data_IF_503722836958
#
_entry.id   IF_503722836958
#
_cell.length_a   1.000
_cell.length_b   1.000
_cell.length_c   1.000
_cell.angle_alpha   90.00
_cell.angle_beta   90.00
_cell.angle_gamma   90.00
#
_symmetry.space_group_name_H-M   'P 1'
#
loop_
_entity.id
_entity.type
_entity.pdbx_description
1 polymer ?
#
# COMPACT_ATOMS: atom_id res chain seq x y z
N UNK A 1 34.68 -0.50 -27.62
CA UNK A 1 33.35 -1.12 -27.84
C UNK A 1 32.20 -0.26 -26.56
N UNK A 2 32.50 0.91 -27.11
CA UNK A 2 32.14 2.60 -26.39
C UNK A 2 30.81 2.69 -27.04
N UNK A 3 29.82 2.13 -27.90
CA UNK A 3 28.83 3.10 -29.02
C UNK A 3 27.88 2.72 -28.73
N UNK A 4 27.02 2.84 -27.33
CA UNK A 4 25.20 2.64 -27.56
C UNK A 4 24.68 3.19 -26.28
N UNK A 5 25.36 3.57 -25.55
CA UNK A 5 24.71 4.33 -24.48
C UNK A 5 24.21 5.99 -24.66
N UNK A 6 25.06 6.74 -25.77
CA UNK A 6 24.47 7.98 -26.35
C UNK A 6 23.37 8.17 -26.94
N UNK A 7 22.80 7.66 -27.58
CA UNK A 7 22.00 7.44 -28.75
C UNK A 7 20.51 6.83 -27.97
N UNK A 8 20.46 6.40 -26.87
CA UNK A 8 19.63 6.74 -25.69
C UNK A 8 18.71 7.22 -25.28
N UNK A 9 20.06 7.92 -24.42
CA UNK A 9 19.77 8.64 -23.40
C UNK A 9 19.19 10.43 -24.27
N UNK A 10 19.50 10.90 -25.78
CA UNK A 10 18.98 11.70 -26.71
C UNK A 10 17.72 11.46 -26.76
N UNK A 11 17.10 10.61 -26.62
CA UNK A 11 15.25 10.18 -26.93
C UNK A 11 14.66 10.84 -25.61
N UNK A 12 15.26 11.12 -24.82
CA UNK A 12 14.57 11.28 -23.31
C UNK A 12 14.49 12.23 -22.44
N UNK A 13 14.85 13.12 -23.46
CA UNK A 13 15.74 14.56 -23.08
C UNK A 13 14.35 15.34 -22.65
N UNK A 14 13.76 15.82 -21.76
CA UNK A 14 13.02 17.63 -21.78
C UNK A 14 11.57 17.56 -21.25
N UNK A 15 11.08 16.16 -21.63
CA UNK A 15 9.31 16.39 -20.91
C UNK A 15 9.33 16.36 -19.45
N UNK A 16 10.34 16.54 -18.83
CA UNK A 16 10.34 16.62 -16.96
C UNK A 16 11.08 17.88 -16.74
N UNK A 17 11.87 18.47 -17.52
CA UNK A 17 12.76 19.46 -17.47
C UNK A 17 12.16 20.68 -17.22
N UNK A 18 13.17 21.58 -16.29
CA UNK A 18 12.86 23.10 -15.80
C UNK A 18 12.59 24.02 -16.68
N UNK A 19 11.34 24.77 -16.71
CA UNK A 19 11.50 25.63 -17.48
C UNK A 19 12.68 27.00 -17.24
N UNK A 20 12.98 27.26 -18.17
CA UNK A 20 14.28 28.56 -18.15
C UNK A 20 13.08 30.16 -18.13
N UNK A 21 13.10 30.32 -16.65
CA UNK A 21 12.30 31.72 -17.20
C UNK A 21 13.27 32.86 -17.46
N UNK A 22 12.81 33.68 -18.54
CA UNK A 22 13.58 35.26 -19.34
C UNK A 22 12.71 36.38 -18.98
N UNK A 23 13.57 36.99 -18.66
CA UNK A 23 12.73 38.71 -18.46
C UNK A 23 12.06 38.96 -19.87
N UNK A 24 10.86 39.24 -20.34
CA UNK A 24 9.97 39.38 -21.26
C UNK A 24 9.72 38.54 -22.02
N UNK A 25 9.54 37.34 -21.69
CA UNK A 25 9.13 36.27 -21.99
C UNK A 25 7.83 36.13 -22.49
N UNK A 26 7.12 36.23 -23.37
CA UNK A 26 5.55 35.79 -24.22
C UNK A 26 4.83 34.17 -22.93
N UNK A 27 4.34 34.91 -22.31
CA UNK A 27 3.54 33.67 -21.46
C UNK A 27 3.02 32.73 -22.06
N UNK A 28 2.85 30.93 -21.90
CA UNK A 28 2.11 30.30 -22.55
C UNK A 28 1.54 29.17 -21.99
N UNK A 29 0.55 28.26 -22.40
CA UNK A 29 -0.05 27.17 -21.05
C UNK A 29 1.17 26.35 -20.86
N UNK A 30 1.95 26.04 -22.08
CA UNK A 30 2.80 24.98 -22.00
C UNK A 30 3.99 25.55 -20.70
N UNK A 31 4.32 26.53 -20.50
CA UNK A 31 4.84 26.93 -19.63
C UNK A 31 4.87 26.63 -18.10
N UNK A 32 3.80 26.54 -17.74
CA UNK A 32 3.13 26.40 -16.38
C UNK A 32 2.97 24.63 -16.56
N UNK A 33 2.53 23.71 -17.60
CA UNK A 33 1.99 22.82 -17.74
C UNK A 33 3.92 22.25 -17.54
N UNK A 34 4.69 22.38 -18.35
CA UNK A 34 6.20 22.30 -18.10
C UNK A 34 6.81 22.00 -16.55
N UNK A 35 6.52 23.95 -16.25
CA UNK A 35 7.20 23.67 -14.84
C UNK A 35 6.36 22.63 -13.92
N UNK A 36 5.30 22.49 -13.69
CA UNK A 36 4.05 21.17 -12.75
C UNK A 36 4.73 20.23 -12.88
N UNK A 37 5.05 19.74 -14.01
CA UNK A 37 5.56 18.34 -15.02
C UNK A 37 7.08 18.15 -13.70
N UNK A 38 8.09 18.95 -13.90
CA UNK A 38 9.34 19.18 -13.26
C UNK A 38 9.15 19.22 -11.81
N UNK A 39 8.08 20.27 -11.45
CA UNK A 39 8.18 19.85 -9.88
C UNK A 39 7.48 18.37 -9.51
N UNK A 40 6.73 17.67 -9.97
CA UNK A 40 5.61 16.48 -9.81
C UNK A 40 7.48 15.71 -9.79
N UNK A 41 8.35 15.40 -10.89
CA UNK A 41 9.35 14.96 -11.16
C UNK A 41 10.57 14.95 -10.53
N UNK A 42 10.52 16.13 -9.55
CA UNK A 42 11.74 16.24 -8.44
C UNK A 42 11.09 15.77 -7.36
N UNK A 43 9.71 16.34 -7.24
CA UNK A 43 9.37 15.83 -5.28
C UNK A 43 9.13 14.17 -5.50
N UNK A 44 9.02 13.20 -6.71
CA UNK A 44 9.16 11.82 -7.22
C UNK A 44 10.53 11.38 -6.89
N UNK A 45 11.31 11.72 -7.19
CA UNK A 45 13.03 11.43 -7.41
C UNK A 45 13.20 11.49 -6.06
N UNK A 46 12.86 12.61 -4.88
CA UNK A 46 13.41 12.72 -3.79
C UNK A 46 12.67 12.02 -3.17
N UNK A 47 11.21 11.76 -3.43
CA UNK A 47 10.71 10.37 -2.52
C UNK A 47 11.14 8.79 -2.71
N UNK A 48 11.37 8.57 -3.91
CA UNK A 48 12.33 7.27 -4.40
C UNK A 48 13.56 7.31 -3.83
N UNK A 49 14.04 8.13 -3.81
CA UNK A 49 15.44 8.35 -2.97
C UNK A 49 15.40 8.45 -1.73
N UNK A 50 14.32 8.41 -0.70
CA UNK A 50 14.40 8.14 0.68
C UNK A 50 13.63 6.94 1.19
N UNK A 51 12.67 6.47 0.10
CA UNK A 51 11.86 5.41 0.84
C UNK A 51 11.56 4.39 -0.57
N UNK A 52 11.96 3.13 -0.81
CA UNK A 52 11.93 2.07 -1.79
C UNK A 52 10.24 1.85 -1.34
N UNK A 53 9.48 1.39 -2.28
CA UNK A 53 8.02 1.05 -2.12
C UNK A 53 7.34 2.08 -1.59
N UNK A 54 7.63 3.96 -2.40
CA UNK A 54 6.77 4.62 -1.47
C UNK A 54 5.06 4.98 -2.41
N UNK A 55 4.69 3.95 -2.76
CA UNK A 55 3.18 3.62 -3.30
C UNK A 55 2.46 2.61 -2.50
N UNK A 56 1.02 2.74 -3.04
CA UNK A 56 0.10 1.99 -2.44
C UNK A 56 -1.13 2.61 -1.47
N UNK A 57 -1.75 2.23 -0.69
CA UNK A 57 -2.86 2.49 0.02
C UNK A 57 -2.71 3.04 1.72
N UNK A 58 -2.86 4.44 1.42
CA UNK A 58 -2.99 4.75 3.10
C UNK A 58 -4.15 4.68 3.72
N UNK A 59 -5.40 4.19 3.29
CA UNK A 59 -7.05 3.97 3.37
C UNK A 59 -7.92 3.35 2.91
N UNK A 60 -8.15 1.99 2.87
CA UNK A 60 -9.19 1.36 2.24
C UNK A 60 -10.29 1.06 2.99
N UNK A 61 -11.66 1.35 2.27
CA UNK A 61 -12.90 0.63 2.75
C UNK A 61 -13.40 0.53 1.51
N UNK A 62 -14.25 -0.79 1.95
CA UNK A 62 -14.64 -1.71 1.06
C UNK A 62 -16.17 -1.16 0.64
N UNK A 63 -16.98 -1.24 0.04
CA UNK A 63 -18.93 -1.06 -0.10
C UNK A 63 -19.09 -2.73 -0.35
N UNK A 64 -19.32 -2.75 1.27
CA UNK A 64 -19.90 -4.39 1.20
C UNK A 64 -21.52 -4.48 0.56
N UNK A 65 -22.16 -3.18 0.66
CA UNK A 65 -23.69 -3.90 0.44
C UNK A 65 -23.31 -3.82 -1.03
N UNK A 66 -22.82 -3.37 -1.93
CA UNK A 66 -22.90 -3.95 -3.54
C UNK A 66 -22.37 -5.09 -3.48
N UNK A 67 -21.52 -5.53 -2.94
CA UNK A 67 -20.74 -6.82 -3.15
C UNK A 67 -21.92 -7.87 -3.07
N UNK A 68 -22.98 -7.70 -2.46
CA UNK A 68 -24.25 -8.59 -2.16
C UNK A 68 -25.33 -8.48 -3.10
N UNK A 69 -24.67 -7.61 -4.42
CA UNK A 69 -24.95 -7.42 -5.71
C UNK A 69 -24.64 -7.63 -7.40
N UNK A 70 -23.56 -8.29 -6.85
CA UNK A 70 -22.86 -8.32 -7.87
C UNK A 70 -21.76 -7.06 -8.21
N UNK A 71 -22.10 -6.42 -7.43
CA UNK A 71 -20.68 -4.85 -8.12
C UNK A 71 -19.50 -5.01 -6.51
N UNK A 72 -18.54 -4.41 -7.08
CA UNK A 72 -17.54 -4.03 -6.52
C UNK A 72 -17.47 -2.59 -6.49
N UNK A 73 -17.14 -1.76 -5.52
CA UNK A 73 -16.95 -0.43 -5.36
C UNK A 73 -15.97 -0.24 -3.98
N UNK A 74 -15.25 0.65 -3.90
CA UNK A 74 -14.92 1.74 -2.69
C UNK A 74 -15.97 2.61 -2.36
N UNK A 75 -15.87 2.17 -0.90
CA UNK A 75 -16.72 3.59 -0.08
C UNK A 75 -15.20 4.53 0.01
N UNK A 76 -14.43 4.67 0.83
CA UNK A 76 -13.22 5.14 0.90
C UNK A 76 -12.04 4.29 0.18
N UNK A 77 -11.21 5.39 -0.27
CA UNK A 77 -10.03 4.53 -0.58
C UNK A 77 -9.10 6.02 -0.72
N UNK A 78 -7.68 6.29 -0.09
CA UNK A 78 -6.59 6.66 -0.40
C UNK A 78 -4.98 6.10 -0.49
N UNK A 79 -4.68 6.66 -1.41
CA UNK A 79 -2.98 6.10 -1.52
C UNK A 79 -2.33 7.04 -2.76
N UNK A 80 -1.49 6.22 -3.21
CA UNK A 80 -0.62 7.44 -3.66
C UNK A 80 -0.23 5.58 -5.21
N UNK A 81 -0.14 6.25 -6.45
CA UNK A 81 0.17 5.02 -7.66
C UNK A 81 1.62 5.31 -7.04
N UNK A 82 2.03 4.07 -8.17
CA UNK A 82 3.52 3.48 -8.48
C UNK A 82 4.33 5.35 -9.26
N UNK A 83 3.52 6.14 -10.02
CA UNK A 83 4.16 7.14 -10.47
C UNK A 83 4.17 8.38 -9.57
N UNK A 84 4.14 8.40 -8.30
CA UNK A 84 3.74 9.60 -7.47
C UNK A 84 2.45 10.02 -7.45
N UNK A 85 1.55 9.53 -7.78
CA UNK A 85 0.15 10.41 -8.28
C UNK A 85 -0.40 10.22 -6.35
N UNK A 86 -0.77 10.83 -5.74
CA UNK A 86 -1.82 10.75 -4.53
C UNK A 86 -3.30 10.66 -5.16
N UNK A 87 -4.15 10.19 -4.15
CA UNK A 87 -5.67 10.07 -4.51
C UNK A 87 -6.38 9.58 -3.55
N UNK A 88 -7.49 10.41 -3.24
CA UNK A 88 -7.96 10.09 -2.04
C UNK A 88 -10.01 10.46 -2.71
N UNK A 89 -10.83 9.39 -2.28
CA UNK A 89 -11.63 8.92 -2.12
C UNK A 89 -12.72 8.95 -1.40
N UNK A 90 -13.88 9.67 -1.33
CA UNK A 90 -14.40 10.85 -2.26
C UNK A 90 -13.57 12.46 -2.19
N UNK A 91 -12.50 12.37 -1.79
CA UNK A 91 -12.48 13.63 -1.59
C UNK A 91 -11.91 14.42 -2.78
N UNK A 92 -10.56 14.35 -3.19
CA UNK A 92 -9.82 15.13 -4.19
C UNK A 92 -10.47 14.47 -5.35
N UNK A 93 -10.98 13.14 -5.19
CA UNK A 93 -10.82 12.16 -6.73
C UNK A 93 -12.39 11.86 -6.86
N UNK A 94 -13.35 11.43 -7.57
CA UNK A 94 -14.59 10.95 -7.59
C UNK A 94 -14.66 9.60 -7.96
N UNK A 95 -15.56 9.12 -7.16
CA UNK A 95 -15.61 7.77 -7.38
C UNK A 95 -16.09 6.98 -8.44
N UNK A 96 -15.45 5.94 -9.33
CA UNK A 96 -15.33 5.19 -10.00
C UNK A 96 -16.83 4.61 -10.11
N UNK A 97 -17.73 4.31 -11.20
CA UNK A 97 -18.37 3.44 -11.51
C UNK A 97 -18.44 1.98 -10.66
N UNK A 98 -19.39 1.52 -9.90
CA UNK A 98 -18.90 0.28 -9.32
C UNK A 98 -19.14 -0.57 -10.51
N UNK A 99 -18.25 -1.60 -10.39
CA UNK A 99 -17.91 -2.12 -11.48
C UNK A 99 -18.73 -3.65 -10.79
N UNK A 100 -19.39 -4.10 -11.93
CA UNK A 100 -20.44 -4.83 -12.26
C UNK A 100 -19.51 -6.48 -12.67
N UNK A 101 -19.31 -7.39 -11.42
CA UNK A 101 -18.44 -8.36 -11.16
C UNK A 101 -18.85 -9.91 -12.49
N UNK A 102 -18.03 -10.24 -13.56
CA UNK A 102 -18.58 -11.27 -14.50
C UNK A 102 -19.18 -12.40 -13.42
N UNK A 103 -19.87 -13.20 -13.72
CA UNK A 103 -20.71 -14.36 -13.11
C UNK A 103 -19.41 -15.47 -12.77
N UNK A 104 -18.87 -15.34 -14.01
CA UNK A 104 -17.74 -16.48 -13.90
C UNK A 104 -16.46 -15.99 -13.47
N UNK A 105 -16.32 -14.76 -12.86
CA UNK A 105 -14.66 -14.41 -12.27
C UNK A 105 -14.94 -15.62 -11.19
N UNK A 106 -13.36 -15.82 -11.17
CA UNK A 106 -12.85 -16.79 -10.00
C UNK A 106 -11.31 -16.70 -9.64
N UNK A 107 -11.09 -16.44 -8.62
CA UNK A 107 -9.38 -16.31 -7.90
C UNK A 107 -8.62 -14.88 -8.95
N UNK A 108 -9.11 -13.99 -9.31
CA UNK A 108 -9.00 -12.81 -10.29
C UNK A 108 -8.92 -11.32 -8.82
N UNK A 109 -7.51 -10.84 -9.23
CA UNK A 109 -7.81 -9.16 -8.77
C UNK A 109 -8.25 -8.51 -9.13
N UNK A 110 -8.87 -7.25 -8.60
CA UNK A 110 -9.32 -6.39 -9.32
C UNK A 110 -8.43 -5.57 -8.19
N UNK A 111 -8.31 -4.05 -9.31
CA UNK A 111 -7.46 -3.24 -9.91
C UNK A 111 -8.34 -2.22 -9.93
N UNK A 112 -7.33 -0.90 -8.61
CA UNK A 112 -8.03 0.62 -8.93
C UNK A 112 -7.18 1.30 -10.26
N UNK A 113 -7.52 1.36 -10.73
CA UNK A 113 -6.53 1.81 -11.95
C UNK A 113 -6.84 3.60 -12.45
N UNK A 114 -5.46 4.10 -12.87
CA UNK A 114 -5.64 5.65 -13.55
C UNK A 114 -4.83 5.07 -14.80
N UNK A 115 -5.22 6.17 -15.54
CA UNK A 115 -4.63 6.12 -16.96
C UNK A 115 -2.98 6.98 -16.66
N UNK A 116 -2.10 6.05 -17.19
CA UNK A 116 -0.42 6.65 -17.21
C UNK A 116 -0.55 7.95 -18.23
N UNK A 117 0.26 8.91 -17.31
CA UNK A 117 0.75 10.14 -18.08
C UNK A 117 2.07 9.69 -19.19
N UNK A 118 1.52 10.37 -20.44
CA UNK A 118 2.62 10.40 -21.75
C UNK A 118 2.78 11.35 -22.25
N UNK A 119 3.82 11.55 -22.50
CA UNK A 119 4.53 12.88 -23.53
C UNK A 119 3.53 12.92 -24.70
N UNK A 120 2.97 14.35 -24.71
CA UNK A 120 2.64 14.64 -26.25
C UNK A 120 1.20 14.04 -26.25
N UNK A 121 0.39 13.16 -25.65
CA UNK A 121 -0.70 12.78 -25.11
C UNK A 121 -2.11 13.71 -24.43
N UNK A 122 -3.16 13.51 -24.80
CA UNK A 122 -3.89 14.89 -24.05
C UNK A 122 -4.28 13.86 -22.62
N UNK A 123 -4.32 15.03 -21.73
CA UNK A 123 -4.62 14.43 -20.21
C UNK A 123 -6.11 14.19 -19.79
N UNK A 124 -7.21 15.32 -20.62
CA UNK A 124 -7.99 15.95 -19.94
C UNK A 124 -9.38 14.84 -21.33
N UNK A 125 -9.94 14.50 -20.45
CA UNK A 125 -10.88 13.53 -20.95
C UNK A 125 -11.80 14.22 -21.66
N UNK A 126 -12.54 13.68 -23.39
CA UNK A 126 -13.18 14.60 -23.41
C UNK A 126 -14.36 14.37 -23.10
N UNK A 127 -15.47 15.60 -22.98
CA UNK A 127 -16.61 15.43 -22.15
C UNK A 127 -17.72 14.75 -22.70
N UNK A 128 -17.79 14.47 -24.57
CA UNK A 128 -18.30 13.11 -25.13
C UNK A 128 -17.64 11.68 -25.37
N UNK A 129 -16.77 11.76 -24.11
CA UNK A 129 -16.35 9.82 -24.03
C UNK A 129 -15.29 9.70 -25.55
N UNK A 130 -15.28 10.68 -26.15
CA UNK A 130 -14.48 10.41 -27.61
C UNK A 130 -12.86 10.15 -27.08
N UNK A 131 -12.34 10.71 -26.17
CA UNK A 131 -10.78 10.49 -25.67
C UNK A 131 -11.15 10.18 -24.46
N UNK A 132 -10.38 9.48 -23.71
CA UNK A 132 -9.87 8.89 -22.69
C UNK A 132 -8.68 9.60 -22.50
N UNK A 133 -8.69 10.10 -21.15
CA UNK A 133 -7.83 11.11 -20.61
C UNK A 133 -7.55 10.63 -18.94
N UNK A 134 -6.41 11.27 -18.44
CA UNK A 134 -5.86 11.14 -16.71
C UNK A 134 -7.24 12.10 -15.99
N UNK A 135 -7.44 12.85 -16.92
CA UNK A 135 -8.33 13.86 -15.79
C UNK A 135 -9.58 14.50 -16.66
N UNK A 136 -10.65 14.48 -16.07
CA UNK A 136 -11.75 15.17 -16.11
C UNK A 136 -11.84 16.47 -15.61
N UNK A 137 -12.41 17.27 -16.33
CA UNK A 137 -12.47 18.50 -16.29
C UNK A 137 -13.53 18.97 -15.43
N UNK A 138 -13.71 19.63 -14.28
CA UNK A 138 -14.76 20.61 -13.62
C UNK A 138 -14.57 21.76 -13.33
N UNK A 139 -15.51 22.83 -13.25
CA UNK A 139 -15.83 23.47 -12.89
C UNK A 139 -15.66 23.89 -11.70
N UNK A 140 -14.72 25.29 -11.16
CA UNK A 140 -14.32 25.81 -9.83
C UNK A 140 -14.13 26.81 -9.90
N UNK A 141 -15.03 27.51 -8.79
CA UNK A 141 -14.61 29.04 -8.02
C UNK A 141 -13.85 29.16 -7.27
N UNK A 142 -12.71 29.76 -7.45
CA UNK A 142 -11.64 30.59 -7.06
C UNK A 142 -11.54 31.72 -6.70
N UNK A 143 -10.99 31.99 -5.47
CA UNK A 143 -11.35 33.75 -5.21
C UNK A 143 -9.76 34.00 -4.83
N UNK A 144 -9.77 35.26 -5.08
CA UNK A 144 -8.31 35.87 -5.27
C UNK A 144 -8.03 36.34 -3.18
N UNK A 145 -7.31 35.72 -2.88
CA UNK A 145 -7.18 35.78 -1.25
C UNK A 145 -6.32 37.29 -0.73
N UNK A 146 -5.45 37.78 -1.98
CA UNK A 146 -4.68 38.50 -1.58
C UNK A 146 -5.61 40.29 -1.99
N UNK A 147 -6.71 40.15 -2.20
CA UNK A 147 -7.42 41.22 -2.45
C UNK A 147 -8.24 41.23 -1.32
N UNK A 148 -8.10 42.67 -0.70
CA UNK A 148 -9.16 43.22 0.28
C UNK A 148 -11.32 43.01 -0.44
N UNK A 149 -11.22 42.92 -1.63
CA UNK A 149 -12.54 42.90 -1.71
C UNK A 149 -12.25 41.21 -2.51
N UNK A 150 -12.69 40.18 -2.09
CA UNK A 150 -12.09 38.95 -3.04
C UNK A 150 -13.26 38.92 -4.47
N UNK A 151 -12.55 38.87 -5.54
CA UNK A 151 -13.15 38.34 -6.73
C UNK A 151 -13.48 36.94 -6.83
N UNK A 152 -14.47 36.43 -7.58
CA UNK A 152 -14.63 35.14 -8.12
C UNK A 152 -13.82 35.04 -9.66
N UNK A 153 -13.17 33.91 -9.60
CA UNK A 153 -12.61 33.82 -10.99
C UNK A 153 -13.31 32.30 -11.40
N UNK A 154 -13.89 31.79 -12.51
CA UNK A 154 -14.00 30.48 -12.70
C UNK A 154 -13.15 30.08 -13.60
N UNK A 155 -12.70 29.07 -12.51
CA UNK A 155 -11.32 27.90 -12.98
C UNK A 155 -11.62 26.42 -13.73
N UNK A 156 -11.05 26.03 -14.58
CA UNK A 156 -11.09 24.63 -15.11
C UNK A 156 -10.26 23.80 -14.15
N UNK A 157 -10.74 23.30 -12.93
CA UNK A 157 -9.49 22.20 -12.43
C UNK A 157 -9.47 20.70 -12.95
N UNK A 158 -8.61 19.78 -12.60
CA UNK A 158 -8.62 18.45 -12.97
C UNK A 158 -8.87 17.55 -12.01
N UNK A 159 -9.69 16.95 -11.89
CA UNK A 159 -10.05 15.55 -11.38
C UNK A 159 -9.68 14.16 -11.57
N UNK A 160 -8.95 13.34 -10.94
CA UNK A 160 -8.36 12.06 -11.74
C UNK A 160 -9.58 11.10 -12.22
N UNK A 161 -9.63 10.83 -13.28
CA UNK A 161 -10.43 9.53 -13.60
C UNK A 161 -10.27 8.49 -13.36
N UNK A 162 -10.32 7.70 -12.05
CA UNK A 162 -10.09 6.25 -11.67
C UNK A 162 -11.19 5.16 -12.39
N UNK A 163 -11.09 4.00 -12.31
CA UNK A 163 -11.39 2.60 -13.06
C UNK A 163 -11.27 1.93 -12.25
N UNK A 164 -12.32 0.89 -12.14
CA UNK A 164 -11.90 -0.45 -12.03
C UNK A 164 -11.42 -1.64 -13.19
N UNK A 165 -10.16 -2.67 -12.94
CA UNK A 165 -10.02 -3.10 -13.97
C UNK A 165 -9.57 -4.26 -13.55
N UNK A 166 -9.79 -5.72 -13.93
CA UNK A 166 -9.49 -6.97 -13.61
C UNK A 166 -8.28 -7.50 -13.55
N UNK A 167 -7.58 -8.54 -13.54
CA UNK A 167 -6.48 -8.67 -13.51
C UNK A 167 -6.31 -9.79 -15.66
N UNK A 168 -7.40 -9.96 -15.82
CA UNK A 168 -7.82 -10.50 -17.14
C UNK A 168 -8.39 -9.10 -18.15
N UNK A 169 -8.20 -7.81 -18.06
CA UNK A 169 -8.63 -6.89 -18.68
C UNK A 169 -7.24 -6.15 -19.28
N UNK A 170 -7.18 -5.29 -20.42
CA UNK A 170 -6.56 -4.76 -21.12
C UNK A 170 -5.53 -3.82 -19.91
N UNK A 171 -4.81 -3.89 -19.10
CA UNK A 171 -4.16 -2.77 -18.33
C UNK A 171 -2.81 -2.19 -18.81
N UNK A 172 -2.43 -2.20 -19.99
CA UNK A 172 -2.08 -1.16 -21.35
C UNK A 172 -2.27 -0.05 -21.23
N UNK A 173 -1.56 0.92 -20.45
CA UNK A 173 -1.33 2.61 -20.19
C UNK A 173 -2.25 2.92 -19.20
N UNK A 174 -2.25 2.05 -17.99
CA UNK A 174 -2.81 2.13 -16.98
C UNK A 174 -1.71 1.73 -15.72
N UNK A 175 -1.81 2.26 -14.56
CA UNK A 175 -0.89 2.47 -13.80
C UNK A 175 -2.46 1.69 -12.17
N UNK A 176 -1.68 0.26 -11.86
CA UNK A 176 -3.00 -0.30 -11.31
C UNK A 176 -2.35 -0.66 -9.82
N UNK A 177 -3.23 0.08 -8.67
CA UNK A 177 -2.62 -0.83 -7.74
C UNK A 177 -4.28 -1.86 -7.77
N UNK A 178 -3.89 -2.93 -7.21
CA UNK A 178 -4.68 -4.67 -6.62
C UNK A 178 -4.95 -4.30 -5.07
N UNK A 179 -7.08 -4.03 -5.35
CA UNK A 179 -7.22 -3.86 -4.06
C UNK A 179 -8.80 -4.76 -3.72
N UNK A 180 -8.46 -5.96 -4.40
CA UNK A 180 -9.05 -6.63 -3.56
C UNK A 180 -8.69 -8.15 -4.78
N UNK A 181 -9.11 -9.27 -3.91
CA UNK A 181 -9.12 -10.33 -4.79
C UNK A 181 -10.10 -11.11 -4.34
N UNK A 182 -11.18 -11.21 -5.89
CA UNK A 182 -12.57 -11.93 -5.82
C UNK A 182 -12.08 -13.36 -5.86
N UNK A 183 -12.57 -14.59 -4.75
CA UNK A 183 -12.74 -15.62 -4.29
C UNK A 183 -13.38 -16.47 -5.91
N UNK A 184 -14.80 -16.07 -5.68
CA UNK A 184 -15.87 -16.24 -6.62
C UNK A 184 -17.03 -15.37 -6.60
N UNK A 185 -18.02 -15.70 -7.98
CA UNK A 185 -19.27 -14.96 -7.47
C UNK A 185 -20.81 -16.56 -7.88
N UNK A 186 -21.20 -16.19 -6.32
CA UNK A 186 -22.16 -17.65 -6.38
C UNK A 186 -23.58 -17.36 -7.29
N UNK A 187 -24.10 -18.46 -7.62
CA UNK A 187 -25.57 -17.86 -8.38
C UNK A 187 -26.31 -17.24 -7.65
N UNK A 188 -26.13 -16.65 -6.84
CA UNK A 188 -27.59 -15.42 -6.33
C UNK A 188 -26.73 -13.93 -6.86
N UNK A 189 -25.44 -14.04 -7.35
CA UNK A 189 -24.82 -12.66 -8.07
C UNK A 189 -24.24 -12.30 -6.84
N UNK A 190 -23.51 -12.68 -5.12
CA UNK A 190 -22.96 -12.22 -4.69
C UNK A 190 -21.66 -12.66 -4.75
N UNK A 191 -20.90 -11.67 -4.73
CA UNK A 191 -18.83 -11.02 -5.17
C UNK A 191 -18.80 -11.97 -3.58
N UNK A 192 -18.21 -12.77 -3.36
CA UNK A 192 -17.14 -13.21 -2.18
C UNK A 192 -15.47 -12.98 -2.69
N UNK A 193 -14.99 -12.08 -1.71
CA UNK A 193 -13.68 -11.73 -1.62
C UNK A 193 -12.78 -12.31 -0.18
N UNK A 194 -11.56 -12.34 -0.81
CA UNK A 194 -10.60 -13.21 -0.72
C UNK A 194 -9.84 -12.62 1.31
N UNK A 195 -10.46 -12.89 2.35
CA UNK A 195 -10.05 -11.76 3.56
C UNK A 195 -9.12 -11.57 4.27
N UNK A 196 -8.27 -13.12 3.69
CA UNK A 196 -6.79 -13.26 3.98
C UNK A 196 -5.97 -12.76 2.73
N UNK A 197 -5.98 -12.14 1.74
CA UNK A 197 -5.31 -11.20 0.83
C UNK A 197 -5.17 -9.58 1.29
N UNK A 198 -3.65 -9.52 0.91
CA UNK A 198 -3.27 -7.78 1.81
C UNK A 198 -2.70 -6.66 0.52
N UNK A 199 -3.14 -6.16 0.38
CA UNK A 199 -3.05 -5.45 -0.84
C UNK A 199 -2.22 -4.46 -0.35
N UNK A 200 -0.93 -4.10 -1.79
CA UNK A 200 -0.18 -3.11 -1.50
C UNK A 200 -0.70 -1.88 -0.37
N UNK A 201 0.20 -1.39 0.34
CA UNK A 201 0.34 -0.56 0.98
C UNK A 201 1.04 0.35 1.61
N UNK A 202 1.10 1.54 1.85
CA UNK A 202 1.93 2.60 2.94
C UNK A 202 1.95 2.40 4.13
N UNK A 203 0.73 2.23 4.89
CA UNK A 203 0.50 2.18 6.04
C UNK A 203 -0.13 0.64 6.43
N UNK A 204 0.42 0.01 7.28
CA UNK A 204 -0.75 -1.15 7.68
C UNK A 204 -1.54 -0.99 7.89
N UNK A 205 -2.27 0.20 8.81
CA UNK A 205 -3.36 0.47 9.64
C UNK A 205 -4.32 0.55 8.12
N UNK A 206 -4.05 0.35 6.88
CA UNK A 206 -5.04 0.61 5.82
C UNK A 206 -5.19 -0.62 5.48
N UNK A 207 -5.08 -1.69 5.74
CA UNK A 207 -5.35 -2.71 5.51
C UNK A 207 -5.86 -3.35 6.52
N UNK A 208 -6.98 -3.65 6.79
CA UNK A 208 -7.33 -4.56 8.21
C UNK A 208 -6.38 -6.00 8.61
N UNK A 209 -6.24 -6.64 7.28
CA UNK A 209 -5.59 -8.18 7.55
C UNK A 209 -3.96 -7.53 8.20
N UNK A 210 -3.25 -6.38 7.73
CA UNK A 210 -1.78 -6.18 8.40
C UNK A 210 -1.76 -5.86 9.88
N UNK A 211 -3.29 -4.59 10.15
CA UNK A 211 -3.50 -4.15 11.47
C UNK A 211 -3.71 -5.48 12.44
N UNK A 212 -4.77 -6.32 11.68
CA UNK A 212 -4.70 -7.24 13.02
C UNK A 212 -3.79 -8.32 13.21
N UNK A 213 -2.76 -8.34 12.23
CA UNK A 213 -1.18 -9.15 12.29
C UNK A 213 -0.92 -8.74 13.72
N UNK A 214 -0.46 -7.24 13.58
CA UNK A 214 0.33 -6.28 14.74
C UNK A 214 -0.72 -6.63 16.12
N UNK A 215 -1.83 -6.87 16.26
CA UNK A 215 -2.96 -6.56 17.34
C UNK A 215 -2.62 -8.38 17.80
N UNK A 216 -2.52 -9.07 17.04
CA UNK A 216 -2.56 -10.77 17.09
C UNK A 216 -1.06 -10.85 18.00
N UNK A 217 -0.30 -10.76 17.19
CA UNK A 217 1.11 -11.25 18.14
C UNK A 217 1.44 -10.43 18.93
N UNK A 218 1.43 -8.89 19.11
CA UNK A 218 1.15 -7.95 20.16
C UNK A 218 0.19 -9.29 21.77
N UNK A 219 -0.77 -9.54 21.18
CA UNK A 219 -1.43 -10.11 22.24
C UNK A 219 -0.84 -11.53 22.51
N UNK A 220 -0.37 -12.47 21.87
CA UNK A 220 0.37 -13.59 21.74
C UNK A 220 1.07 -13.48 22.93
N UNK A 221 2.36 -12.57 21.97
CA UNK A 221 3.30 -12.46 23.16
C UNK A 221 3.62 -12.05 24.69
N UNK A 222 2.24 -11.18 24.72
CA UNK A 222 2.26 -10.58 26.11
C UNK A 222 1.11 -11.75 26.91
N UNK A 223 0.48 -12.63 26.97
CA UNK A 223 0.53 -13.89 27.05
C UNK A 223 1.08 -14.84 27.33
N UNK A 224 2.01 -14.55 26.63
CA UNK A 224 3.40 -15.61 26.86
C UNK A 224 4.57 -14.99 27.90
N UNK A 225 4.64 -14.28 27.25
CA UNK A 225 5.42 -12.92 28.70
C UNK A 225 4.80 -12.81 30.09
N UNK A 226 3.48 -12.62 30.15
CA UNK A 226 3.15 -13.17 31.93
C UNK A 226 3.26 -14.15 32.06
N UNK A 227 2.93 -15.78 31.65
CA UNK A 227 2.63 -16.95 31.86
C UNK A 227 4.49 -17.43 31.95
N UNK A 228 5.42 -16.65 31.50
CA UNK A 228 6.76 -16.92 31.37
C UNK A 228 7.29 -16.67 33.18
N UNK A 229 6.98 -15.14 32.62
CA UNK A 229 7.10 -14.37 34.54
C UNK A 229 6.81 -14.73 35.57
N UNK A 230 5.74 -15.26 35.28
CA UNK A 230 5.24 -15.85 36.93
C UNK A 230 6.07 -17.60 36.97
N UNK A 231 6.50 -17.78 36.02
CA UNK A 231 7.01 -19.40 36.00
C UNK A 231 8.78 -19.34 37.00
N UNK A 232 9.30 -18.34 36.30
CA UNK A 232 10.43 -17.60 36.25
C UNK A 232 10.47 -17.09 37.87
N UNK A 233 9.73 -16.48 38.19
CA UNK A 233 9.81 -15.94 39.75
C UNK A 233 8.93 -17.07 40.56
N UNK A 234 9.06 -18.10 39.99
CA UNK A 234 8.36 -19.32 41.11
C UNK A 234 9.33 -19.65 42.05
N UNK A 235 9.30 -19.75 43.55
CA UNK A 235 10.05 -20.25 44.71
C UNK A 235 10.54 -21.74 44.15
N UNK A 236 11.72 -22.32 43.99
CA UNK A 236 12.52 -23.54 43.71
C UNK A 236 12.94 -23.67 42.23
N UNK A 237 12.71 -22.77 41.18
CA UNK A 237 12.98 -23.02 39.83
C UNK A 237 14.63 -23.24 39.87
N UNK A 238 15.80 -23.81 39.56
CA UNK A 238 16.47 -24.03 39.78
C UNK A 238 17.16 -24.61 38.44
N UNK A 239 18.41 -24.17 38.01
CA UNK A 239 18.75 -25.09 36.76
C UNK A 239 18.71 -24.92 35.35
N UNK A 240 19.35 -25.63 34.40
CA UNK A 240 19.89 -25.40 32.95
C UNK A 240 18.32 -24.63 32.29
N UNK A 241 16.98 -25.37 32.80
CA UNK A 241 15.65 -24.88 32.07
C UNK A 241 15.36 -23.50 32.41
N UNK A 242 15.86 -22.69 33.83
CA UNK A 242 15.74 -21.39 34.39
C UNK A 242 16.76 -20.29 33.10
N UNK A 243 17.89 -20.42 32.57
CA UNK A 243 18.59 -19.83 31.76
C UNK A 243 17.63 -19.62 30.33
N UNK A 244 17.32 -21.07 29.72
CA UNK A 244 16.43 -21.10 28.74
C UNK A 244 14.78 -19.91 28.93
N UNK A 245 14.41 -20.00 30.22
CA UNK A 245 13.53 -19.41 30.67
C UNK A 245 13.71 -18.20 30.53
N UNK A 246 15.02 -17.70 31.24
CA UNK A 246 14.70 -16.22 31.16
C UNK A 246 15.27 -15.67 29.87
N UNK A 247 16.03 -16.27 29.06
CA UNK A 247 16.34 -15.99 27.36
C UNK A 247 15.35 -15.91 27.04
N UNK A 248 14.13 -16.71 26.98
CA UNK A 248 12.69 -16.25 26.35
C UNK A 248 11.88 -15.34 26.25
N UNK A 249 12.02 -15.09 28.04
CA UNK A 249 11.38 -13.88 28.67
C UNK A 249 11.72 -12.64 28.36
N UNK A 250 13.38 -12.29 28.17
CA UNK A 250 14.29 -11.19 27.45
C UNK A 250 13.68 -11.23 26.00
N UNK A 251 13.82 -11.99 25.12
CA UNK A 251 13.33 -12.03 23.80
C UNK A 251 11.31 -11.69 23.40
N UNK A 252 10.64 -12.06 24.78
CA UNK A 252 9.25 -12.10 24.73
C UNK A 252 8.90 -10.76 25.48
N UNK A 253 9.40 -9.65 26.05
CA UNK A 253 9.79 -8.27 26.39
C UNK A 253 9.78 -6.99 25.54
N UNK A 254 11.20 -7.51 24.71
CA UNK A 254 11.61 -7.06 23.81
C UNK A 254 10.58 -6.78 22.71
N UNK A 255 9.86 -7.99 22.36
CA UNK A 255 9.02 -8.29 20.82
C UNK A 255 8.09 -7.29 21.86
N UNK A 256 7.34 -7.65 23.22
CA UNK A 256 6.45 -6.57 23.43
C UNK A 256 6.50 -5.57 23.23
N UNK A 257 7.23 -4.68 23.97
CA UNK A 257 7.64 -3.22 24.04
C UNK A 257 7.10 -2.76 22.35
N UNK A 258 7.65 -3.17 21.54
CA UNK A 258 7.82 -2.96 20.00
C UNK A 258 6.32 -3.05 19.56
N UNK A 259 5.88 -4.27 19.36
CA UNK A 259 4.43 -4.35 18.88
C UNK A 259 3.73 -3.63 19.29
N UNK A 260 3.83 -3.52 21.28
CA UNK A 260 2.08 -2.19 21.39
C UNK A 260 2.94 -0.66 21.11
N UNK A 261 4.22 -0.67 21.16
CA UNK A 261 4.18 0.72 20.46
C UNK A 261 3.59 0.65 19.05
N UNK A 262 3.77 -0.23 18.18
CA UNK A 262 3.57 0.16 16.42
C UNK A 262 2.24 -0.50 16.87
N UNK A 263 0.71 -1.09 17.67
CA UNK A 263 -0.14 -1.64 17.76
C UNK A 263 -0.99 0.32 17.78
N UNK A 264 -0.30 0.97 18.62
CA UNK A 264 -0.42 2.61 18.95
C UNK A 264 0.19 3.30 17.49
N UNK A 265 1.16 2.94 16.85
CA UNK A 265 1.56 3.99 15.99
C UNK A 265 0.56 3.99 14.62
N UNK A 266 0.13 4.99 13.93
CA UNK A 266 -0.77 5.22 12.62
C UNK A 266 0.10 4.50 11.65
N UNK A 267 1.65 5.10 11.30
CA UNK A 267 1.98 5.03 10.25
C UNK A 267 3.27 3.74 10.31
N UNK A 268 2.89 2.71 10.44
CA UNK A 268 3.81 1.81 10.17
C UNK A 268 4.38 0.87 8.36
N UNK A 269 4.82 1.40 7.81
CA UNK A 269 4.90 0.64 6.68
C UNK A 269 5.27 -0.99 6.67
N UNK A 270 4.59 -1.82 5.62
CA UNK A 270 4.42 -3.11 5.77
C UNK A 270 5.69 -3.32 5.49
N UNK A 271 6.72 -3.34 4.56
CA UNK A 271 8.78 -3.39 4.40
C UNK A 271 8.46 -3.55 6.12
N UNK A 272 8.94 -2.35 6.98
CA UNK A 272 9.14 -2.34 8.11
C UNK A 272 8.53 -3.13 9.15
N UNK A 273 6.94 -3.71 9.30
CA UNK A 273 6.27 -4.54 9.40
C UNK A 273 7.12 -6.41 9.38
N UNK A 274 7.55 -6.03 8.27
CA UNK A 274 8.38 -7.44 7.65
C UNK A 274 9.33 -8.11 8.00
N UNK A 275 10.35 -6.33 7.70
CA UNK A 275 12.04 -6.82 8.62
C UNK A 275 11.38 -7.64 9.83
N UNK A 276 10.83 -7.01 11.04
CA UNK A 276 10.93 -7.43 12.57
C UNK A 276 9.84 -8.53 12.21
N UNK A 277 8.85 -8.91 11.60
CA UNK A 277 9.03 -10.35 11.35
C UNK A 277 9.71 -11.52 11.38
N UNK A 278 10.83 -10.81 10.61
CA UNK A 278 11.50 -12.21 10.00
C UNK A 278 12.15 -12.17 10.80
N UNK A 279 12.62 -11.03 11.49
CA UNK A 279 13.66 -11.23 13.14
C UNK A 279 13.38 -11.87 13.98
N UNK A 280 12.09 -11.74 14.03
CA UNK A 280 11.06 -12.04 15.45
C UNK A 280 10.97 -13.95 15.15
N UNK A 281 11.08 -14.19 13.97
CA UNK A 281 10.70 -15.71 13.82
C UNK A 281 12.25 -16.34 13.92
N UNK A 282 13.28 -15.67 13.68
CA UNK A 282 14.36 -16.00 13.57
C UNK A 282 15.18 -16.44 15.04
N UNK A 283 14.73 -15.22 15.88
CA UNK A 283 15.03 -15.71 17.38
C UNK A 283 13.85 -16.46 18.00
N UNK A 284 12.69 -17.09 17.69
CA UNK A 284 11.93 -17.82 18.49
C UNK A 284 12.21 -19.27 18.05
N UNK A 285 12.89 -19.24 16.88
CA UNK A 285 13.12 -20.36 16.23
C UNK A 285 14.38 -20.95 16.97
N UNK A 286 14.94 -20.44 17.56
CA UNK A 286 16.35 -20.85 18.92
C UNK A 286 15.44 -21.56 20.15
N UNK A 287 14.26 -21.48 20.28
CA UNK A 287 13.37 -21.61 21.44
C UNK A 287 12.39 -22.87 20.88
N UNK A 288 12.37 -22.84 19.39
CA UNK A 288 12.01 -24.01 19.06
C UNK A 288 12.46 -25.77 19.13
N UNK A 289 11.83 -26.79 19.04
CA UNK A 289 11.90 -28.45 18.57
C UNK A 289 12.72 -28.17 17.47
N UNK A 290 13.74 -29.17 17.37
CA UNK A 290 14.10 -29.58 16.15
C UNK A 290 15.58 -28.35 16.00
N UNK A 291 15.57 -28.19 14.61
CA UNK A 291 17.22 -27.52 14.06
C UNK A 291 17.58 -26.13 15.07
N UNK A 292 16.53 -25.39 15.78
CA UNK A 292 16.43 -24.66 16.47
C UNK A 292 17.05 -22.92 15.84
N UNK A 293 17.06 -23.18 14.16
CA UNK A 293 17.37 -22.31 13.15
C UNK A 293 15.68 -21.53 12.40
N UNK A 294 16.12 -20.46 12.03
CA UNK A 294 14.89 -20.12 11.32
C UNK A 294 15.05 -20.76 9.53
N UNK A 295 13.51 -20.81 9.12
CA UNK A 295 13.67 -20.50 7.45
C UNK A 295 13.84 -19.90 7.13
N UNK A 296 14.37 -20.32 5.87
CA UNK A 296 14.82 -19.45 4.63
C UNK A 296 13.20 -18.31 4.43
N UNK A 297 13.24 -17.16 4.71
CA UNK A 297 11.96 -16.32 3.92
C UNK A 297 12.36 -15.81 2.87
N UNK A 298 11.05 -15.65 2.37
CA UNK A 298 11.08 -14.94 0.61
C UNK A 298 11.65 -13.34 0.83
N UNK A 299 11.95 -13.08 0.20
CA UNK A 299 12.30 -11.47 0.07
C UNK A 299 10.83 -10.63 0.02
N UNK A 300 11.11 -9.66 0.69
CA UNK A 300 9.72 -8.27 0.67
C UNK A 300 9.99 -8.47 -0.74
N UNK A 301 7.98 -8.21 -1.20
CA UNK A 301 7.62 -8.61 -2.50
C UNK A 301 6.41 -7.08 -2.07
N UNK A 302 6.53 -5.89 -2.44
CA UNK A 302 5.38 -5.08 -2.16
C UNK A 302 4.25 -5.11 -3.06
N UNK A 303 4.20 -5.28 -4.26
CA UNK A 303 3.46 -5.85 -5.23
C UNK A 303 2.59 -6.95 -4.82
N UNK A 304 3.18 -8.08 -3.76
CA UNK A 304 2.46 -9.04 -2.97
C UNK A 304 2.61 -9.57 -1.61
N UNK A 305 2.02 -8.71 -1.11
CA UNK A 305 2.54 -8.59 0.29
C UNK A 305 2.01 -9.67 0.97
N UNK A 306 0.82 -11.21 0.49
CA UNK A 306 0.38 -12.38 0.89
C UNK A 306 1.47 -13.17 1.03
N UNK A 307 1.90 -13.40 -0.50
CA UNK A 307 3.56 -14.28 -0.61
C UNK A 307 4.63 -13.76 0.18
N UNK A 308 4.85 -12.84 0.85
CA UNK A 308 6.14 -12.44 1.65
C UNK A 308 5.40 -12.79 3.04
N UNK A 309 4.47 -12.28 3.77
CA UNK A 309 4.26 -12.01 4.74
C UNK A 309 3.44 -13.96 5.47
N UNK A 310 3.08 -14.55 4.46
CA UNK A 310 2.76 -15.94 4.86
C UNK A 310 3.38 -17.44 5.48
N UNK A 311 4.46 -17.40 4.57
CA UNK A 311 5.73 -18.18 5.71
C UNK A 311 6.07 -17.95 7.29
N UNK A 312 6.36 -16.43 7.09
CA UNK A 312 6.47 -16.16 8.36
C UNK A 312 6.00 -15.82 9.51
N UNK A 313 4.66 -15.51 9.25
CA UNK A 313 3.15 -15.97 9.89
C UNK A 313 2.93 -17.17 10.57
N UNK A 314 3.26 -18.26 9.86
CA UNK A 314 3.11 -19.74 9.92
C UNK A 314 4.20 -19.91 10.74
N UNK A 315 5.29 -19.69 10.72
CA UNK A 315 6.47 -19.97 11.88
C UNK A 315 5.87 -19.41 12.88
N UNK A 316 5.82 -17.77 12.95
CA UNK A 316 5.75 -16.72 14.15
C UNK A 316 4.37 -17.67 14.94
N UNK A 317 3.53 -18.20 14.36
CA UNK A 317 2.34 -18.60 15.05
C UNK A 317 2.40 -20.04 15.82
N UNK A 318 3.11 -20.84 15.33
CA UNK A 318 3.63 -22.15 15.14
C UNK A 318 4.61 -21.88 16.48
N UNK A 319 5.78 -21.20 16.50
CA UNK A 319 6.63 -20.81 17.88
C UNK A 319 6.11 -20.38 18.64
N UNK A 320 5.25 -19.56 18.94
CA UNK A 320 4.13 -19.19 20.07
C UNK A 320 3.57 -19.74 20.34
N UNK A 321 2.68 -20.55 19.76
CA UNK A 321 1.45 -21.67 19.92
C UNK A 321 2.61 -22.77 20.78
N UNK A 322 3.78 -23.54 20.27
CA UNK A 322 4.19 -24.69 20.79
C UNK A 322 5.16 -24.49 21.92
N UNK A 323 5.51 -23.14 22.89
CA UNK A 323 6.40 -23.27 23.77
C UNK A 323 5.39 -23.43 25.55
N UNK A 324 3.98 -23.51 24.94
CA UNK A 324 3.17 -23.89 26.03
C UNK A 324 3.60 -25.07 26.40
N UNK A 325 3.12 -25.95 25.65
CA UNK A 325 3.74 -27.43 26.12
C UNK A 325 4.96 -28.11 26.49
N UNK A 326 5.61 -27.37 27.23
CA UNK A 326 6.74 -28.13 27.91
C UNK A 326 6.65 -27.97 29.05
N UNK A 327 6.20 -29.24 29.74
CA UNK A 327 5.73 -28.97 31.04
C UNK A 327 6.93 -29.48 31.91
#
# INVERSE_FOLDING_TARGET
MFGRFDDYASRFVSWTNRVIWQEGMFLRSQHFQQQDRWLEATLRGRVAALRSHGWGLTQMMLDRDLLGTGRFALATAAGVFEDGTPFSLPGETDHPAPFEVPENTRGVLIHLALPVQQAGAVEIAAADGSAEGRYKAQSFEAYDTHSASPQAAELLIGRLKLRYLLDSDDRAGYLCIPVARIMEVSSDKRVTLDENWLPPALACHAVPGLAGLVTEFAGMINQRGEALAARVNAPGARGVAEVADFMLLQALNRWQALLQHWADAANIHPETLYTAYVQMAAEFATFTEGQRRPNKYPGYRHEDLQRSFAPVIADLRRALSSVIAVS
#
